data_IF_078815775617
#
_entry.id   IF_078815775617
#
_cell.length_a   1.000
_cell.length_b   1.000
_cell.length_c   1.000
_cell.angle_alpha   90.00
_cell.angle_beta   90.00
_cell.angle_gamma   90.00
#
_symmetry.space_group_name_H-M   'P 1'
#
loop_
_entity.id
_entity.type
_entity.pdbx_description
1 polymer ?
#
# COMPACT_ATOMS: atom_id res chain seq x y z
N UNK A 1 0.10 19.44 7.34
CA UNK A 1 -0.72 18.07 7.43
C UNK A 1 -1.14 17.80 5.54
N UNK A 2 0.00 17.21 5.17
CA UNK A 2 -0.48 16.98 3.46
C UNK A 2 -1.55 15.81 3.63
N UNK A 3 -2.66 16.43 2.71
CA UNK A 3 -3.96 16.14 2.13
C UNK A 3 -3.68 14.49 1.36
N UNK A 4 -3.31 13.72 1.85
CA UNK A 4 -3.11 12.54 0.88
C UNK A 4 -4.37 12.25 0.24
N UNK A 5 -4.50 13.21 -1.44
CA UNK A 5 -5.76 13.40 -2.12
C UNK A 5 -6.02 12.02 -2.34
N UNK A 6 -7.16 12.56 -2.67
CA UNK A 6 -8.23 11.38 -3.06
C UNK A 6 -7.94 9.90 -3.84
N UNK A 7 -8.83 8.88 -4.52
CA UNK A 7 -8.72 7.95 -5.13
C UNK A 7 -7.46 8.05 -6.62
N UNK A 8 -7.67 9.08 -6.88
CA UNK A 8 -7.21 9.84 -7.98
C UNK A 8 -5.18 9.80 -7.87
N UNK A 9 -5.25 10.61 -6.69
CA UNK A 9 -4.02 10.54 -6.42
C UNK A 9 -3.12 9.74 -5.86
N UNK A 10 -3.48 8.73 -4.95
CA UNK A 10 -3.62 7.52 -4.65
C UNK A 10 -3.08 6.40 -6.34
N UNK A 11 -3.67 6.70 -6.74
CA UNK A 11 -3.22 6.10 -8.45
C UNK A 11 -2.53 6.41 -8.88
N UNK A 12 -2.24 7.86 -8.89
CA UNK A 12 -0.94 8.45 -9.50
C UNK A 12 0.29 8.19 -8.97
N UNK A 13 0.17 8.48 -7.28
CA UNK A 13 1.21 7.94 -6.71
C UNK A 13 2.06 6.75 -6.89
N UNK A 14 0.71 5.91 -7.28
CA UNK A 14 1.41 4.20 -7.35
C UNK A 14 1.42 4.41 -9.02
N UNK A 15 1.91 5.36 -9.69
CA UNK A 15 1.79 5.26 -11.55
C UNK A 15 2.46 4.29 -12.55
N UNK A 16 2.44 3.17 -11.95
CA UNK A 16 2.88 1.82 -12.35
C UNK A 16 1.80 0.72 -12.47
N UNK A 17 0.79 1.55 -10.98
CA UNK A 17 -0.74 0.15 -11.11
C UNK A 17 -2.05 0.69 -11.52
N UNK A 18 -1.83 2.29 -12.03
CA UNK A 18 -2.96 2.88 -12.43
C UNK A 18 -3.95 2.19 -13.05
N UNK A 19 -3.72 1.29 -13.93
CA UNK A 19 -4.52 0.52 -15.06
C UNK A 19 -4.96 -0.31 -13.86
N UNK A 20 -4.16 -0.82 -12.84
CA UNK A 20 -5.16 -1.91 -12.31
C UNK A 20 -5.94 -1.44 -11.44
N UNK A 21 -5.39 -0.42 -10.41
CA UNK A 21 -6.75 0.47 -9.41
C UNK A 21 -7.34 0.99 -10.21
N UNK A 22 -7.50 1.48 -11.21
CA UNK A 22 -8.58 2.48 -12.02
C UNK A 22 -9.68 1.01 -12.52
N UNK A 23 -9.06 0.07 -12.72
CA UNK A 23 -9.60 -0.78 -13.30
C UNK A 23 -10.91 -1.48 -12.37
N UNK A 24 -9.88 -1.69 -10.88
CA UNK A 24 -11.13 -1.68 -9.21
C UNK A 24 -12.26 -0.66 -8.94
N UNK A 25 -11.91 0.52 -9.23
CA UNK A 25 -12.62 1.65 -9.08
C UNK A 25 -13.67 1.73 -9.91
N UNK A 26 -13.37 1.73 -11.60
CA UNK A 26 -14.41 1.60 -12.23
C UNK A 26 -14.87 0.53 -12.38
N UNK A 27 -15.18 -0.89 -12.03
CA UNK A 27 -16.10 -2.23 -11.79
C UNK A 27 -17.77 -1.01 -10.87
N UNK A 28 -18.93 -1.26 -11.47
CA UNK A 28 -20.21 -0.45 -11.49
C UNK A 28 -20.89 -0.09 -10.26
N UNK A 29 -20.34 -0.69 -8.81
CA UNK A 29 -20.40 0.00 -7.69
C UNK A 29 -18.97 -0.52 -7.08
N UNK A 30 -18.51 0.80 -6.21
CA UNK A 30 -17.61 0.55 -5.47
C UNK A 30 -17.75 -0.67 -4.17
N UNK A 31 -17.95 -1.87 -4.45
CA UNK A 31 -18.28 -3.15 -3.47
C UNK A 31 -17.23 -2.37 -2.18
N UNK A 32 -17.90 -2.51 -0.90
CA UNK A 32 -17.41 -2.03 0.25
C UNK A 32 -15.98 -2.73 0.33
N UNK A 33 -15.97 -4.09 0.15
CA UNK A 33 -14.33 -5.11 0.09
C UNK A 33 -13.37 -3.73 -0.78
N UNK A 34 -13.51 -3.45 -2.27
CA UNK A 34 -12.82 -2.47 -2.99
C UNK A 34 -12.53 -1.10 -2.30
N UNK A 35 -13.23 -0.53 -1.67
CA UNK A 35 -12.95 0.53 -1.20
C UNK A 35 -11.95 -0.03 0.32
N UNK A 36 -12.08 -0.94 0.91
CA UNK A 36 -11.47 -1.05 1.51
C UNK A 36 -9.82 -1.54 1.58
N UNK A 37 -9.81 -1.91 0.53
CA UNK A 37 -8.75 -2.55 -0.12
C UNK A 37 -7.44 -0.70 -0.87
N UNK A 38 -8.30 0.08 -1.18
CA UNK A 38 -7.53 1.30 -1.77
C UNK A 38 -7.47 2.00 -0.10
N UNK A 39 -8.40 1.93 0.73
CA UNK A 39 -7.75 2.83 1.73
C UNK A 39 -6.75 2.21 2.87
N UNK A 40 -6.71 0.32 2.87
CA UNK A 40 -5.40 -0.06 3.32
C UNK A 40 -4.34 0.05 2.57
N UNK A 41 -4.30 0.24 1.43
CA UNK A 41 -3.18 1.07 0.58
C UNK A 41 -2.76 2.43 0.60
N UNK A 42 -3.87 3.07 1.21
CA UNK A 42 -3.30 4.60 1.30
C UNK A 42 -2.56 4.64 2.87
N UNK A 43 -3.26 4.07 3.70
CA UNK A 43 -3.06 4.01 5.28
C UNK A 43 -1.16 3.27 5.12
N UNK A 44 -1.02 1.93 4.24
CA UNK A 44 0.13 1.46 4.51
C UNK A 44 1.50 2.48 3.37
N UNK A 45 0.84 3.20 2.63
CA UNK A 45 1.55 4.12 1.96
C UNK A 45 1.94 5.34 2.67
N UNK A 46 1.39 5.75 3.66
CA UNK A 46 1.35 7.51 4.14
C UNK A 46 2.36 6.33 5.82
N UNK A 47 2.29 5.31 6.05
CA UNK A 47 3.84 4.71 6.90
C UNK A 47 4.75 5.00 6.69
N UNK A 48 5.02 4.16 5.38
CA UNK A 48 5.81 4.14 4.28
C UNK A 48 6.28 5.14 4.51
N UNK A 49 5.68 6.49 3.90
CA UNK A 49 6.30 7.82 3.27
C UNK A 49 6.75 8.43 5.18
N UNK A 50 6.61 7.92 6.23
CA UNK A 50 7.54 8.64 7.42
C UNK A 50 8.62 7.67 7.69
N UNK A 51 9.20 7.21 7.23
CA UNK A 51 10.53 6.22 6.62
C UNK A 51 11.43 6.10 5.55
N UNK A 52 10.67 6.56 4.52
CA UNK A 52 11.45 6.39 3.16
C UNK A 52 10.66 7.10 2.50
N UNK A 53 11.86 7.35 1.75
CA UNK A 53 11.33 8.35 0.18
C UNK A 53 10.49 7.78 -0.27
N UNK A 54 9.75 8.26 -1.20
CA UNK A 54 8.43 7.80 -2.31
C UNK A 54 9.29 7.04 -2.80
N UNK A 55 10.45 6.85 -3.51
CA UNK A 55 10.44 6.01 -4.34
C UNK A 55 11.05 4.47 -3.65
N UNK A 56 11.65 4.56 -2.71
CA UNK A 56 11.80 3.38 -1.74
C UNK A 56 10.74 3.07 -1.24
N UNK A 57 9.61 3.69 -0.83
CA UNK A 57 8.24 3.01 0.10
C UNK A 57 7.69 2.09 -1.97
N UNK A 58 7.77 2.85 -2.49
CA UNK A 58 6.95 2.34 -3.76
C UNK A 58 7.63 0.73 -4.13
N UNK A 59 9.38 0.83 -3.85
CA UNK A 59 9.70 -0.23 -4.19
C UNK A 59 9.34 -1.14 -2.82
N UNK A 60 9.29 -0.90 -1.64
CA UNK A 60 8.67 -2.01 -0.43
C UNK A 60 7.38 -2.15 -1.20
N UNK A 61 6.61 -1.56 -1.21
CA UNK A 61 5.27 -1.97 -1.84
C UNK A 61 5.42 -3.22 -2.94
N UNK A 62 6.01 -3.26 -3.66
CA UNK A 62 6.26 -4.15 -5.06
C UNK A 62 7.15 -5.02 -5.40
N UNK A 63 8.10 -4.68 -4.64
CA UNK A 63 9.26 -5.30 -4.08
C UNK A 63 8.96 -7.21 -3.42
N UNK A 64 9.82 -7.95 -3.62
CA UNK A 64 9.50 -8.68 -2.29
C UNK A 64 10.60 -8.62 -0.79
N UNK A 65 9.31 -8.94 -0.03
CA UNK A 65 9.61 -8.56 1.46
C UNK A 65 9.75 -10.06 2.17
N UNK A 66 10.94 -10.13 3.18
CA UNK A 66 11.31 -11.52 3.60
C UNK A 66 10.65 -11.37 4.57
N UNK A 67 10.32 -10.46 5.29
CA UNK A 67 9.27 -10.67 6.55
C UNK A 67 7.93 -10.79 6.45
N UNK A 68 7.57 -10.90 5.15
CA UNK A 68 6.33 -11.53 4.39
C UNK A 68 6.46 -12.60 3.78
N UNK A 69 7.42 -13.58 3.93
CA UNK A 69 7.98 -14.69 3.37
C UNK A 69 8.25 -14.29 2.54
N UNK A 70 8.58 -13.90 1.79
CA UNK A 70 9.12 -13.34 0.27
C UNK A 70 7.60 -13.12 -0.75
N UNK A 71 7.15 -12.69 -0.09
CA UNK A 71 5.83 -12.22 -0.73
C UNK A 71 5.67 -10.62 -0.67
N UNK A 72 4.86 -10.15 -2.28
CA UNK A 72 4.93 -8.58 -2.18
C UNK A 72 4.02 -8.35 -1.23
N UNK A 73 4.16 -7.08 -0.81
CA UNK A 73 3.16 -6.52 0.47
C UNK A 73 2.07 -5.90 -0.78
N UNK A 74 1.80 -5.14 -1.60
CA UNK A 74 0.91 -4.85 -2.46
C UNK A 74 -0.05 -6.45 -2.92
N UNK A 75 0.71 -7.32 -3.25
CA UNK A 75 -0.10 -8.81 -3.60
C UNK A 75 -0.96 -9.05 -2.23
N UNK A 76 -0.49 -8.59 -1.09
CA UNK A 76 -1.15 -9.13 0.40
C UNK A 76 -2.39 -7.79 0.68
N UNK A 77 -2.08 -6.55 0.35
CA UNK A 77 -2.91 -5.86 0.43
C UNK A 77 -4.49 -5.89 -0.76
N UNK A 78 -4.10 -6.33 -1.46
CA UNK A 78 -5.12 -6.75 -2.54
C UNK A 78 -5.76 -8.29 -2.30
N UNK A 79 -5.13 -9.27 -1.40
CA UNK A 79 -6.04 -10.51 -1.14
C UNK A 79 -6.60 -10.06 0.66
N UNK A 80 -6.32 -8.77 1.06
CA UNK A 80 -7.26 -8.02 2.29
C UNK A 80 -6.08 -9.04 3.07
N UNK A 81 -4.93 -8.97 3.44
CA UNK A 81 -4.26 -9.59 4.41
C UNK A 81 -3.36 -8.30 5.21
N UNK A 82 -3.89 -7.21 5.38
CA UNK A 82 -3.88 -5.78 5.72
C UNK A 82 -2.70 -5.90 6.98
N UNK A 83 -3.32 -6.39 8.19
CA UNK A 83 -2.45 -6.57 9.24
C UNK A 83 -1.69 -7.62 9.01
N UNK A 84 -0.43 -8.64 8.30
CA UNK A 84 0.49 -8.86 7.74
C UNK A 84 1.49 -7.87 7.25
N UNK A 85 0.78 -7.12 6.27
CA UNK A 85 1.75 -5.70 5.93
C UNK A 85 2.25 -4.96 7.13
N UNK A 86 0.58 -4.51 7.87
CA UNK A 86 0.96 -3.58 9.08
C UNK A 86 1.90 -3.99 9.87
N UNK A 87 2.09 -5.48 10.19
CA UNK A 87 2.89 -6.08 11.72
C UNK A 87 4.19 -6.02 10.60
N UNK A 88 4.63 -6.17 9.07
CA UNK A 88 5.44 -6.48 8.44
C UNK A 88 6.17 -4.47 8.93
N UNK A 89 5.61 -3.53 8.50
CA UNK A 89 5.87 -2.07 8.87
C UNK A 89 6.32 -1.97 10.36
N UNK A 90 5.56 -2.55 11.50
CA UNK A 90 5.84 -2.06 12.71
C UNK A 90 7.43 -3.20 13.04
N UNK A 91 7.74 -4.04 12.48
CA UNK A 91 8.74 -4.94 12.71
C UNK A 91 10.19 -4.03 11.97
N UNK A 92 9.82 -3.37 10.78
CA UNK A 92 11.03 -2.79 10.36
C UNK A 92 11.10 -1.44 10.92
N UNK A 93 10.02 -0.91 10.95
CA UNK A 93 10.04 0.67 12.63
C UNK A 93 11.16 -0.13 13.62
N UNK A 94 10.72 -0.80 14.54
CA UNK A 94 11.46 -1.42 15.33
C UNK A 94 13.07 -2.08 15.07
N UNK A 95 13.26 -2.06 13.94
CA UNK A 95 14.69 -2.75 13.94
C UNK A 95 15.64 -1.13 13.19
N UNK A 96 14.46 -0.47 13.21
CA UNK A 96 15.42 0.83 12.31
C UNK A 96 15.65 2.15 13.72
N UNK A 97 15.18 1.48 14.77
CA UNK A 97 15.39 2.33 15.97
C UNK A 97 16.42 1.76 17.01
N UNK A 98 16.56 0.89 16.68
CA UNK A 98 17.64 -0.55 17.61
C UNK A 98 19.10 0.01 16.79
#
# INVERSE_FOLDING_TARGET
MTDLGGRAETARALGVHRSRITRWLEDEEPDARNLRKVEALRFVLARLLTVYERESALKWLTGFNAQLGDRRPLDLLLAGRVSQVVGAIDAEEAGSFA
#
